data_IF_652751942218
#
_entry.id   IF_652751942218
#
_cell.length_a   1.000
_cell.length_b   1.000
_cell.length_c   1.000
_cell.angle_alpha   90.00
_cell.angle_beta   90.00
_cell.angle_gamma   90.00
#
_symmetry.space_group_name_H-M   'P 1'
#
loop_
_entity.id
_entity.type
_entity.pdbx_description
1 polymer ?
#
# COMPACT_ATOMS: atom_id res chain seq x y z
N UNK A 1 62.49 5.97 39.95
CA UNK A 1 61.53 7.06 39.14
C UNK A 1 60.07 6.34 38.88
N UNK A 2 59.14 5.75 39.29
CA UNK A 2 58.06 4.92 38.35
C UNK A 2 57.08 5.21 37.88
N UNK A 3 56.99 6.42 36.75
CA UNK A 3 55.41 6.37 36.12
C UNK A 3 54.76 5.43 35.48
N UNK A 4 53.69 5.60 35.93
CA UNK A 4 52.28 4.64 36.27
C UNK A 4 51.85 5.27 34.92
N UNK A 5 51.31 5.09 33.92
CA UNK A 5 50.19 5.23 32.70
C UNK A 5 48.88 4.40 33.03
N UNK A 6 48.06 4.93 33.90
CA UNK A 6 47.04 4.84 34.20
C UNK A 6 45.81 4.89 32.60
N UNK A 7 45.90 3.61 31.96
CA UNK A 7 44.84 3.22 30.81
C UNK A 7 43.33 3.25 31.20
N UNK A 8 42.86 4.38 30.96
CA UNK A 8 41.11 4.53 31.01
C UNK A 8 40.46 3.81 29.74
N UNK A 9 40.18 2.33 29.76
CA UNK A 9 39.14 2.08 29.39
C UNK A 9 37.75 2.70 28.91
N UNK A 10 37.35 3.27 28.32
CA UNK A 10 36.15 4.20 27.70
C UNK A 10 35.65 2.42 27.01
N UNK A 11 34.13 2.92 27.96
CA UNK A 11 33.23 1.70 27.75
C UNK A 11 32.31 2.16 26.78
N UNK A 12 32.52 1.83 25.19
CA UNK A 12 31.11 2.51 24.37
C UNK A 12 29.89 1.62 24.90
N UNK A 13 28.75 2.23 25.47
CA UNK A 13 27.67 1.53 25.13
C UNK A 13 27.36 1.56 24.27
N UNK A 14 27.32 1.15 23.26
CA UNK A 14 26.41 0.71 21.91
C UNK A 14 25.08 0.52 22.19
N UNK A 15 24.34 1.93 22.67
CA UNK A 15 22.87 1.15 22.42
C UNK A 15 22.30 1.16 21.24
N UNK A 16 22.35 -0.07 20.76
CA UNK A 16 21.36 -1.21 19.75
C UNK A 16 19.88 -0.94 19.79
N UNK A 17 19.82 0.36 19.42
CA UNK A 17 18.22 0.59 19.31
C UNK A 17 17.34 -0.46 18.45
N UNK A 18 16.78 -1.22 19.50
CA UNK A 18 15.81 -2.23 18.53
C UNK A 18 14.26 -1.29 17.79
N UNK A 19 14.98 -0.35 16.91
CA UNK A 19 14.41 -0.01 15.83
C UNK A 19 14.65 -1.05 14.83
N UNK A 20 14.36 -2.48 14.51
CA UNK A 20 14.50 -2.97 13.61
C UNK A 20 13.04 -4.76 13.33
N UNK A 21 11.71 -4.64 14.05
CA UNK A 21 10.91 -5.17 14.18
C UNK A 21 9.73 -5.13 13.18
N UNK A 22 9.75 -3.91 12.19
CA UNK A 22 8.85 -3.58 11.05
C UNK A 22 9.58 -3.35 10.30
N UNK A 23 9.82 -4.17 9.85
CA UNK A 23 10.26 -3.79 8.42
C UNK A 23 9.24 -3.29 7.66
N UNK A 24 9.46 -2.22 6.85
CA UNK A 24 7.83 -1.98 5.70
C UNK A 24 7.77 -3.11 5.18
N UNK A 25 6.50 -3.34 6.06
CA UNK A 25 5.53 -4.49 4.82
C UNK A 25 5.02 -3.37 3.68
N UNK A 26 5.82 -3.71 2.47
CA UNK A 26 5.60 -3.07 1.15
C UNK A 26 4.12 -3.97 0.54
N UNK A 27 3.55 -4.79 1.27
CA UNK A 27 2.79 -5.71 0.82
C UNK A 27 2.73 -6.15 -0.47
N UNK A 28 3.78 -6.07 -1.12
CA UNK A 28 4.37 -6.56 -2.29
C UNK A 28 3.66 -5.56 -3.72
N UNK A 29 3.97 -4.41 -3.36
CA UNK A 29 3.68 -3.00 -4.04
C UNK A 29 5.18 -2.44 -4.20
N UNK A 30 5.49 -2.00 -4.77
CA UNK A 30 6.74 -0.86 -5.14
C UNK A 30 6.43 0.41 -3.76
N UNK A 31 7.23 0.79 -3.47
CA UNK A 31 7.60 1.63 -2.44
C UNK A 31 6.59 3.49 -2.49
N UNK A 32 6.45 3.70 -3.86
CA UNK A 32 5.43 4.17 -3.79
C UNK A 32 3.78 4.15 -3.29
N UNK A 33 3.03 2.94 -3.94
CA UNK A 33 1.75 2.65 -3.66
C UNK A 33 2.06 1.83 -2.14
N UNK A 34 3.18 0.99 -1.71
CA UNK A 34 3.09 0.91 -0.19
C UNK A 34 2.82 2.14 0.66
N UNK A 35 3.96 3.19 0.50
CA UNK A 35 3.60 4.03 1.31
C UNK A 35 1.96 4.80 0.97
N UNK A 36 1.25 5.46 -0.11
CA UNK A 36 0.08 5.53 -0.52
C UNK A 36 -0.72 4.84 0.78
N UNK A 37 -0.63 3.79 0.60
CA UNK A 37 -1.58 2.02 1.53
C UNK A 37 -1.10 2.57 2.86
N UNK A 38 -0.02 2.32 3.22
CA UNK A 38 0.47 3.18 4.78
C UNK A 38 -0.50 4.63 5.52
N UNK A 39 -0.03 5.39 4.01
CA UNK A 39 -0.66 7.06 4.55
C UNK A 39 -2.07 7.18 4.59
N UNK A 40 -2.99 6.13 4.22
CA UNK A 40 -4.16 6.02 3.70
C UNK A 40 -5.10 5.28 4.96
N UNK A 41 -4.50 3.96 5.51
CA UNK A 41 -4.65 3.46 6.84
C UNK A 41 -4.26 4.47 7.95
N UNK A 42 -3.42 4.87 8.21
CA UNK A 42 -3.18 5.83 8.73
C UNK A 42 -4.15 7.10 9.14
N UNK A 43 -4.06 7.39 8.11
CA UNK A 43 -4.18 9.30 8.01
C UNK A 43 -5.52 9.32 7.66
N UNK A 44 -6.34 8.86 6.82
CA UNK A 44 -7.82 8.72 6.27
C UNK A 44 -8.83 7.46 7.75
N UNK A 45 -8.06 6.48 7.56
CA UNK A 45 -8.60 5.81 8.34
C UNK A 45 -8.51 5.48 9.75
N UNK A 46 -7.51 6.50 10.24
CA UNK A 46 -7.12 6.71 12.03
C UNK A 46 -6.62 5.57 12.78
N UNK A 47 -5.83 4.70 11.59
CA UNK A 47 -5.48 2.94 12.76
C UNK A 47 -3.83 3.63 12.88
N UNK A 48 -3.84 2.80 14.37
CA UNK A 48 -2.18 2.96 14.67
C UNK A 48 -1.88 1.53 14.06
N UNK A 49 -0.57 1.61 14.15
CA UNK A 49 0.62 0.03 13.43
C UNK A 49 -0.35 -1.19 14.59
N UNK A 50 -0.36 -2.13 14.05
CA UNK A 50 -1.44 -3.45 14.85
C UNK A 50 -2.19 -3.85 13.62
N UNK A 51 -2.97 -5.28 14.33
CA UNK A 51 -3.34 -6.11 13.51
C UNK A 51 -4.61 -5.39 12.48
N UNK A 52 -5.27 -4.30 12.88
CA UNK A 52 -6.08 -3.51 12.21
C UNK A 52 -5.58 -2.84 10.95
N UNK A 53 -4.77 -2.05 11.23
CA UNK A 53 -3.40 -1.59 10.12
C UNK A 53 -3.10 -2.44 9.52
N UNK A 54 -2.71 -3.17 9.82
CA UNK A 54 -2.32 -4.61 8.98
C UNK A 54 -2.81 -5.38 8.02
N UNK A 55 -4.79 -5.21 8.66
CA UNK A 55 -5.46 -5.77 7.57
C UNK A 55 -6.27 -4.95 6.92
N UNK A 56 -5.99 -3.96 7.04
CA UNK A 56 -6.25 -1.91 6.37
C UNK A 56 -5.36 -2.20 4.97
N UNK A 57 -4.13 -2.47 5.45
CA UNK A 57 -3.15 -2.42 4.69
C UNK A 57 -3.03 -3.30 2.95
N UNK A 58 -3.13 -4.67 3.64
CA UNK A 58 -3.61 -5.83 2.98
C UNK A 58 -4.75 -5.68 1.96
N UNK A 59 -6.25 -5.25 2.52
CA UNK A 59 -7.11 -5.22 1.52
C UNK A 59 -7.00 -3.79 0.83
N UNK A 60 -6.11 -2.59 0.96
CA UNK A 60 -5.72 -1.90 -0.12
C UNK A 60 -4.40 -1.94 -1.24
N UNK A 61 -4.15 -2.99 -0.74
CA UNK A 61 -2.88 -3.51 -1.65
C UNK A 61 -3.81 -4.03 -2.49
N UNK A 62 -4.33 -4.93 -2.33
CA UNK A 62 -5.56 -5.96 -3.03
C UNK A 62 -5.49 -5.08 -4.32
N UNK A 63 -6.92 -4.17 -3.29
CA UNK A 63 -7.11 -3.27 -4.73
C UNK A 63 -6.46 -2.23 -5.54
N UNK A 64 -5.01 -1.96 -4.96
CA UNK A 64 -4.08 -1.15 -5.54
C UNK A 64 -3.60 -1.89 -6.95
N UNK A 65 -3.09 -3.57 -6.62
CA UNK A 65 -2.74 -4.58 -7.36
C UNK A 65 -3.58 -4.93 -8.48
N UNK A 66 -5.05 -4.80 -8.41
CA UNK A 66 -6.02 -5.09 -9.34
C UNK A 66 -5.92 -3.88 -10.25
N UNK A 67 -5.60 -2.35 -9.71
CA UNK A 67 -6.16 -1.58 -10.48
C UNK A 67 -4.62 -1.35 -11.26
N UNK A 68 -3.67 -1.62 -10.90
CA UNK A 68 -2.41 -1.84 -11.94
C UNK A 68 -2.43 -2.80 -13.04
N UNK A 69 -2.83 -4.13 -12.43
CA UNK A 69 -3.01 -5.05 -13.58
C UNK A 69 -4.33 -4.75 -14.86
N UNK A 70 -5.11 -4.04 -13.94
CA UNK A 70 -5.90 -3.50 -14.95
C UNK A 70 -5.81 -2.55 -16.00
N UNK A 71 -5.09 -1.72 -15.42
CA UNK A 71 -4.01 -0.80 -16.14
C UNK A 71 -3.16 -0.91 -17.28
N UNK A 72 -2.45 -1.71 -16.81
CA UNK A 72 -1.45 -2.51 -17.88
C UNK A 72 -2.27 -3.02 -18.88
N UNK A 73 -3.29 -4.06 -18.48
CA UNK A 73 -3.69 -4.98 -19.75
C UNK A 73 -4.51 -3.92 -20.62
N UNK A 74 -5.09 -3.08 -20.32
CA UNK A 74 -5.64 -1.63 -21.62
C UNK A 74 -4.54 -1.11 -22.15
N UNK A 75 -3.36 -0.91 -21.59
CA UNK A 75 -2.51 -0.42 -22.19
C UNK A 75 -1.67 -1.67 -23.38
N UNK A 76 -1.05 -2.49 -22.88
CA UNK A 76 -1.05 -3.52 -23.68
C UNK A 76 -2.37 -3.88 -25.01
N UNK A 77 -3.06 -3.55 -24.35
CA UNK A 77 -4.34 -3.74 -25.07
C UNK A 77 -4.15 -3.16 -26.77
N UNK A 78 -4.14 -1.70 -26.37
CA UNK A 78 -4.17 -0.28 -27.02
C UNK A 78 -2.69 -0.56 -28.14
N UNK A 79 -1.78 -0.81 -27.14
CA UNK A 79 -0.27 -0.60 -27.78
C UNK A 79 -0.81 -1.69 -29.29
N UNK A 80 -1.11 -3.07 -29.10
CA UNK A 80 -0.99 -3.85 -29.56
C UNK A 80 -1.78 -4.18 -30.47
N UNK A 81 -3.04 -3.38 -30.54
CA UNK A 81 -3.71 -2.39 -31.71
C UNK A 81 -3.32 -2.10 -32.48
N UNK A 82 -2.34 -0.85 -32.01
CA UNK A 82 -1.73 -0.10 -32.80
C UNK A 82 -1.01 -0.57 -33.78
N UNK A 83 -0.13 -2.07 -33.12
CA UNK A 83 0.83 -2.79 -33.81
C UNK A 83 0.12 -3.59 -34.83
N UNK A 84 -1.56 -3.36 -35.14
CA UNK A 84 -2.21 -3.75 -36.42
C UNK A 84 -2.34 -5.46 -35.46
N UNK A 85 -2.56 -5.70 -34.49
CA UNK A 85 -3.06 -7.36 -33.76
C UNK A 85 -4.79 -7.10 -34.01
N UNK A 86 -5.34 -7.70 -34.21
CA UNK A 86 -6.99 -7.38 -33.98
C UNK A 86 -7.43 -8.14 -32.46
N UNK A 87 -7.98 -7.54 -32.03
CA UNK A 87 -9.09 -8.23 -30.52
C UNK A 87 -9.28 -9.48 -30.64
N UNK A 88 -8.65 -10.45 -29.66
CA UNK A 88 -9.69 -11.29 -29.70
C UNK A 88 -8.51 -12.72 -30.33
N UNK A 89 -7.61 -12.35 -30.86
CA UNK A 89 -6.80 -13.34 -31.85
C UNK A 89 -5.48 -14.08 -30.51
N UNK A 90 -4.63 -14.94 -31.39
CA UNK A 90 -3.73 -15.80 -30.39
C UNK A 90 -2.98 -14.61 -30.30
N UNK A 91 -2.60 -14.00 -31.79
CA UNK A 91 -1.71 -12.91 -31.75
C UNK A 91 -1.40 -11.94 -31.36
N UNK A 92 -2.73 -11.07 -30.86
CA UNK A 92 -2.75 -10.20 -29.56
C UNK A 92 -2.34 -10.52 -28.27
N UNK A 93 -3.29 -11.87 -27.72
CA UNK A 93 -2.61 -12.33 -26.38
C UNK A 93 -1.51 -12.35 -26.47
N UNK A 94 -0.38 -12.64 -27.18
CA UNK A 94 0.39 -13.27 -27.10
C UNK A 94 1.41 -11.85 -26.78
N UNK A 95 1.13 -11.03 -28.31
CA UNK A 95 1.60 -9.59 -27.97
C UNK A 95 1.31 -8.94 -26.78
N UNK A 96 0.34 -8.52 -25.46
CA UNK A 96 -0.21 -8.36 -24.76
C UNK A 96 0.71 -9.06 -23.52
N UNK A 97 0.84 -10.33 -23.49
CA UNK A 97 1.72 -11.09 -22.69
C UNK A 97 3.08 -10.61 -22.71
N UNK A 98 3.47 -10.31 -23.80
CA UNK A 98 5.25 -9.73 -24.33
C UNK A 98 5.04 -8.75 -23.62
N UNK A 99 4.68 -7.59 -24.11
CA UNK A 99 3.81 -6.16 -23.71
C UNK A 99 4.24 -6.08 -22.03
N UNK A 100 3.10 -6.77 -21.13
CA UNK A 100 3.70 -6.53 -19.72
C UNK A 100 4.56 -7.21 -19.41
N UNK A 101 5.17 -8.35 -19.56
CA UNK A 101 6.75 -8.60 -18.58
C UNK A 101 7.76 -7.67 -19.18
N UNK A 102 7.71 -6.71 -20.60
CA UNK A 102 8.42 -5.83 -20.91
C UNK A 102 8.29 -4.88 -19.83
N UNK A 103 7.08 -4.08 -19.31
CA UNK A 103 6.90 -3.36 -18.95
C UNK A 103 6.99 -3.65 -17.39
N UNK A 104 6.60 -4.47 -16.38
CA UNK A 104 6.71 -4.72 -15.37
C UNK A 104 8.66 -4.73 -14.98
N UNK A 105 9.26 -4.90 -15.92
CA UNK A 105 10.86 -5.34 -15.72
C UNK A 105 11.10 -3.68 -15.93
N UNK A 106 10.47 -2.44 -16.66
CA UNK A 106 10.55 -0.97 -16.51
C UNK A 106 10.04 -0.19 -15.21
N UNK A 107 8.95 -0.76 -15.21
CA UNK A 107 8.58 -0.34 -13.87
C UNK A 107 9.33 -0.33 -12.22
N UNK A 108 10.29 -1.47 -11.99
CA UNK A 108 11.38 -1.67 -11.11
C UNK A 108 12.35 -1.13 -11.43
N UNK A 109 12.52 -0.19 -12.35
CA UNK A 109 13.78 0.78 -12.73
C UNK A 109 13.09 2.10 -11.93
N UNK A 110 12.00 2.86 -11.75
CA UNK A 110 11.88 4.39 -12.05
C UNK A 110 11.13 4.21 -10.41
N UNK A 111 11.53 4.51 -9.39
CA UNK A 111 10.80 4.96 -8.33
C UNK A 111 11.21 6.21 -7.78
N UNK A 112 10.33 7.12 -7.84
CA UNK A 112 10.31 8.89 -7.15
C UNK A 112 9.14 9.13 -6.35
N UNK A 113 9.02 9.29 -4.94
CA UNK A 113 7.94 9.09 -3.75
C UNK A 113 7.06 10.58 -4.30
N UNK A 114 6.06 10.54 -3.80
CA UNK A 114 5.20 11.89 -3.97
C UNK A 114 5.20 12.80 -3.23
N UNK A 115 4.68 14.60 -2.91
CA UNK A 115 4.68 15.04 -1.73
C UNK A 115 3.38 14.32 -0.67
N UNK A 116 4.04 14.11 0.71
CA UNK A 116 3.10 14.13 1.58
C UNK A 116 1.95 15.23 1.47
N UNK A 117 0.84 15.01 1.76
CA UNK A 117 -0.21 16.27 2.79
C UNK A 117 -0.18 16.24 4.22
N UNK A 118 -0.09 17.59 4.72
CA UNK A 118 -0.55 17.65 5.70
C UNK A 118 -1.29 16.85 6.70
N UNK A 119 -0.72 15.97 7.76
CA UNK A 119 -1.43 15.59 8.76
C UNK A 119 -2.81 16.26 9.32
N UNK A 120 -4.13 15.56 9.02
CA UNK A 120 -5.08 16.27 10.18
C UNK A 120 -5.41 15.41 11.43
N UNK A 121 -5.80 16.15 12.45
CA UNK A 121 -5.68 15.85 13.82
C UNK A 121 -6.18 14.64 14.07
N UNK A 122 -5.60 13.66 14.78
CA UNK A 122 -5.48 12.36 14.46
C UNK A 122 -7.28 11.46 15.13
N UNK A 123 -7.61 10.81 14.47
CA UNK A 123 -9.11 10.09 15.02
C UNK A 123 -8.98 8.89 15.10
N UNK A 124 -8.86 8.25 15.81
CA UNK A 124 -8.91 6.85 16.07
C UNK A 124 -10.18 6.36 15.29
N UNK A 125 -10.38 5.71 13.85
CA UNK A 125 -11.34 4.83 13.29
C UNK A 125 -12.30 4.43 14.08
N UNK A 126 -12.24 3.63 14.93
CA UNK A 126 -13.09 3.02 16.07
C UNK A 126 -13.73 4.07 17.14
N UNK A 127 -13.84 5.40 16.99
CA UNK A 127 -14.06 6.05 18.22
C UNK A 127 -15.24 6.92 16.98
N UNK A 128 -15.13 6.62 15.82
CA UNK A 128 -15.92 7.35 15.14
C UNK A 128 -17.49 6.81 15.04
N UNK A 129 -18.42 7.37 14.66
CA UNK A 129 -19.84 6.73 14.13
C UNK A 129 -19.67 6.15 12.77
N UNK A 130 -21.11 5.20 12.97
CA UNK A 130 -21.08 4.33 11.98
C UNK A 130 -20.79 5.21 10.25
N UNK A 131 -21.13 6.16 10.21
CA UNK A 131 -21.32 6.70 8.83
C UNK A 131 -20.19 7.94 8.92
N UNK A 132 -19.72 8.23 9.80
CA UNK A 132 -17.84 7.89 9.55
C UNK A 132 -17.05 7.44 9.30
N UNK A 133 -17.49 6.41 9.85
CA UNK A 133 -16.17 4.95 9.04
C UNK A 133 -16.65 4.55 8.05
N UNK A 134 -17.86 4.94 7.37
CA UNK A 134 -18.34 4.78 6.01
C UNK A 134 -17.96 5.82 5.18
N UNK A 135 -17.66 6.93 5.54
CA UNK A 135 -17.37 7.81 4.87
C UNK A 135 -15.70 7.89 4.67
N UNK A 136 -14.87 6.91 5.81
CA UNK A 136 -13.55 7.39 5.95
C UNK A 136 -13.13 6.06 4.93
N UNK A 137 -13.86 4.93 5.04
CA UNK A 137 -13.43 4.05 3.83
C UNK A 137 -13.60 4.35 2.64
N UNK A 138 -15.13 5.05 2.09
CA UNK A 138 -14.85 5.71 1.17
C UNK A 138 -14.07 6.43 0.13
N UNK A 139 -13.23 7.66 1.27
CA UNK A 139 -12.17 8.25 1.17
C UNK A 139 -11.18 7.61 1.00
N UNK A 140 -11.18 6.90 1.79
CA UNK A 140 -9.60 5.95 1.59
C UNK A 140 -9.51 4.74 -0.03
N UNK A 141 -10.93 4.29 -0.48
CA UNK A 141 -10.73 4.01 -1.83
C UNK A 141 -10.82 4.88 -3.15
N UNK A 142 -11.04 6.23 -2.97
CA UNK A 142 -10.94 7.20 -3.59
C UNK A 142 -10.08 7.68 -3.64
N UNK A 143 -9.00 7.75 -2.73
CA UNK A 143 -7.62 8.03 -2.39
C UNK A 143 -6.85 7.06 -3.70
N UNK A 144 -6.99 5.88 -3.70
CA UNK A 144 -6.51 5.08 -4.93
C UNK A 144 -7.26 5.11 -6.31
N UNK A 145 -7.69 6.17 -6.63
CA UNK A 145 -8.32 6.80 -7.86
C UNK A 145 -9.27 5.87 -7.94
N UNK A 146 -10.29 5.27 -7.22
CA UNK A 146 -11.80 4.62 -7.75
C UNK A 146 -12.67 5.99 -7.35
N UNK A 147 -13.99 5.46 -8.05
CA UNK A 147 -15.18 6.20 -8.60
C UNK A 147 -16.17 5.90 -7.64
N UNK A 148 -16.93 6.22 -7.42
CA UNK A 148 -18.15 5.63 -6.61
C UNK A 148 -19.23 4.96 -8.16
N UNK A 149 -18.35 5.26 -9.75
CA UNK A 149 -19.16 5.22 -11.02
C UNK A 149 -18.83 3.70 -11.18
N UNK A 150 -17.55 3.60 -10.61
CA UNK A 150 -17.10 1.94 -10.50
C UNK A 150 -17.42 0.76 -9.65
N UNK A 151 -17.68 -0.21 -10.72
CA UNK A 151 -18.35 -1.02 -9.49
C UNK A 151 -17.32 -1.55 -8.66
N UNK A 152 -16.00 -1.66 -8.70
CA UNK A 152 -15.16 -1.45 -8.39
C UNK A 152 -15.02 -0.45 -6.50
N UNK A 153 -15.15 0.53 -7.24
CA UNK A 153 -15.06 1.24 -5.75
C UNK A 153 -16.16 0.53 -4.51
N UNK A 154 -17.70 0.15 -4.89
CA UNK A 154 -18.44 -0.32 -3.73
C UNK A 154 -17.58 -1.98 -2.85
N UNK A 155 -17.12 -2.52 -3.93
CA UNK A 155 -15.86 -3.38 -3.50
C UNK A 155 -15.03 -3.44 -2.18
N UNK A 156 -14.05 -2.20 -2.74
CA UNK A 156 -13.06 -1.82 -2.09
C UNK A 156 -13.45 -0.85 -0.56
N UNK A 157 -14.44 -0.38 -0.78
CA UNK A 157 -15.15 0.20 0.61
C UNK A 157 -15.80 -0.92 1.70
N UNK A 158 -16.21 -2.25 1.04
CA UNK A 158 -16.85 -3.31 1.81
C UNK A 158 -15.82 -3.85 2.03
N UNK A 159 -14.65 -4.54 1.22
CA UNK A 159 -14.02 -5.27 1.58
C UNK A 159 -12.89 -4.65 2.90
N UNK A 160 -12.62 -3.08 2.63
CA UNK A 160 -11.94 -2.63 3.69
C UNK A 160 -12.60 -2.97 5.32
N UNK A 161 -13.80 -2.42 5.37
CA UNK A 161 -14.48 -2.40 6.40
C UNK A 161 -14.61 -3.65 6.80
N UNK A 162 -15.13 -4.77 6.09
CA UNK A 162 -15.25 -6.29 6.12
C UNK A 162 -13.20 -6.44 7.19
N UNK A 163 -12.25 -6.42 6.35
CA UNK A 163 -10.85 -6.29 6.82
C UNK A 163 -10.47 -5.95 8.20
N UNK A 164 -10.62 -4.44 8.62
CA UNK A 164 -10.82 -3.94 9.76
C UNK A 164 -11.68 -4.56 10.68
N UNK A 165 -13.15 -4.79 10.48
CA UNK A 165 -13.94 -4.79 11.29
C UNK A 165 -13.69 -6.65 11.73
N UNK A 166 -13.33 -7.75 10.79
CA UNK A 166 -12.97 -9.03 11.17
C UNK A 166 -11.76 -9.22 12.37
N UNK A 167 -10.67 -8.07 12.49
CA UNK A 167 -9.43 -8.40 13.41
C UNK A 167 -9.77 -8.01 14.95
N UNK A 168 -10.91 -6.90 14.70
CA UNK A 168 -11.77 -6.63 15.86
C UNK A 168 -12.58 -7.49 16.83
N UNK A 169 -13.40 -8.44 16.06
CA UNK A 169 -14.19 -10.03 16.64
C UNK A 169 -12.62 -10.95 16.60
N UNK A 170 -12.09 -11.01 16.56
CA UNK A 170 -10.76 -12.04 16.73
C UNK A 170 -10.21 -12.12 17.91
N UNK A 171 -9.90 -10.23 18.25
CA UNK A 171 -9.24 -9.90 19.14
C UNK A 171 -9.60 -9.90 20.61
N UNK A 172 -11.63 -10.21 20.85
CA UNK A 172 -11.72 -9.86 21.76
C UNK A 172 -12.29 -11.28 22.82
N UNK A 173 -11.50 -11.68 23.59
CA UNK A 173 -11.61 -12.81 24.86
C UNK A 173 -12.91 -13.25 25.32
#
# INVERSE_FOLDING_TARGET
MLTRFIASAALVLSVGGCASFYGPNNYGLDDHNAQLVRQTCTEIMGLRVGAEFEACGGSLAHTVRYLQDAALTEQADQSCEQQGFARGTVEQAKCVVMFRRSTERNLLASTQPPPVPEAQPWQSYFSLSQSQQEERAELSCAQLGLHPAMGRFWHCVSDLKQAVATIRHEGMP
#
